data_IF_305714573963
#
_entry.id   IF_305714573963
#
_cell.length_a   1.000
_cell.length_b   1.000
_cell.length_c   1.000
_cell.angle_alpha   90.00
_cell.angle_beta   90.00
_cell.angle_gamma   90.00
#
_symmetry.space_group_name_H-M   'P 1'
#
loop_
_entity.id
_entity.type
_entity.pdbx_description
1 polymer ?
#
# COMPACT_ATOMS: atom_id res chain seq x y z
N UNK A 1 -7.60 0.33 -0.64
CA UNK A 1 -7.74 -0.66 -1.71
C UNK A 1 -6.47 -0.90 -2.00
N UNK A 2 -6.10 -2.38 -1.94
CA UNK A 2 -4.53 -2.91 -2.73
C UNK A 2 -4.42 -2.07 -3.90
N UNK A 3 -5.25 -2.54 -4.64
CA UNK A 3 -5.03 -1.46 -6.05
C UNK A 3 -4.19 -0.29 -6.06
N UNK A 4 -4.59 0.92 -4.87
CA UNK A 4 -4.49 2.01 -4.82
C UNK A 4 -3.01 2.28 -3.90
N UNK A 5 -2.91 1.17 -3.27
CA UNK A 5 -1.59 0.62 -2.18
C UNK A 5 -0.21 0.47 -3.32
N UNK A 6 -0.68 -0.43 -3.80
CA UNK A 6 0.18 -1.06 -5.56
C UNK A 6 1.07 0.40 -6.61
N UNK A 7 -0.37 0.92 -6.81
CA UNK A 7 -0.52 2.05 -7.62
C UNK A 7 0.87 3.20 -7.24
N UNK A 8 0.45 3.24 -5.87
CA UNK A 8 1.27 3.98 -4.81
C UNK A 8 2.57 4.24 -5.07
N UNK A 9 3.08 2.80 -4.34
CA UNK A 9 4.18 2.29 -4.46
C UNK A 9 5.00 1.97 -6.18
N UNK A 10 4.54 1.94 -6.98
CA UNK A 10 5.12 2.07 -8.37
C UNK A 10 5.27 3.40 -8.68
N UNK A 11 4.50 4.63 -8.57
CA UNK A 11 4.69 5.65 -8.58
C UNK A 11 5.86 6.51 -7.84
N UNK A 12 6.31 5.77 -6.31
CA UNK A 12 7.30 5.86 -4.79
C UNK A 12 8.67 5.87 -6.24
N UNK A 13 8.28 4.55 -6.35
CA UNK A 13 9.54 3.36 -7.32
C UNK A 13 9.93 4.44 -8.32
N UNK A 14 9.17 4.58 -9.16
CA UNK A 14 9.61 5.79 -10.38
C UNK A 14 10.20 6.79 -9.84
N UNK A 15 9.75 7.61 -9.11
CA UNK A 15 10.22 9.14 -8.69
C UNK A 15 11.22 8.59 -7.69
N UNK A 16 11.45 7.67 -7.08
CA UNK A 16 12.57 7.47 -6.38
C UNK A 16 14.20 7.17 -7.62
N UNK A 17 13.53 6.47 -8.88
CA UNK A 17 14.43 6.29 -9.52
C UNK A 17 14.85 7.09 -10.61
N UNK A 18 13.90 8.36 -10.62
CA UNK A 18 14.44 9.57 -11.10
C UNK A 18 14.99 10.27 -9.90
N UNK A 19 14.71 10.58 -9.33
CA UNK A 19 15.67 11.26 -7.93
C UNK A 19 17.21 10.93 -8.02
N UNK A 20 17.29 9.67 -7.85
CA UNK A 20 19.05 8.46 -8.46
C UNK A 20 19.47 9.32 -9.07
N UNK A 21 19.19 10.60 -9.99
CA UNK A 21 19.71 10.78 -11.07
C UNK A 21 20.32 12.11 -10.86
N UNK A 22 19.81 12.33 -9.96
CA UNK A 22 19.74 14.10 -9.00
C UNK A 22 20.89 13.88 -7.67
N UNK A 23 21.31 15.26 -7.32
CA UNK A 23 22.13 15.52 -6.37
C UNK A 23 22.11 16.36 -5.26
N UNK A 24 20.24 17.24 -5.72
CA UNK A 24 20.11 18.07 -4.44
C UNK A 24 19.22 17.62 -3.21
N UNK A 25 19.08 18.62 -2.68
CA UNK A 25 18.08 18.28 -1.37
C UNK A 25 16.41 17.53 -1.93
N UNK A 26 16.04 17.91 -2.55
CA UNK A 26 14.69 17.38 -3.09
C UNK A 26 14.78 15.93 -3.18
N UNK A 27 15.74 15.30 -4.02
CA UNK A 27 15.91 13.62 -4.50
C UNK A 27 16.27 13.31 -3.09
N UNK A 28 17.06 13.99 -1.85
CA UNK A 28 17.42 13.24 -0.70
C UNK A 28 16.06 12.90 -0.26
N UNK A 29 15.01 14.01 -0.52
CA UNK A 29 13.86 13.54 0.28
C UNK A 29 12.77 13.15 -0.39
N UNK A 30 13.20 12.87 -1.43
CA UNK A 30 12.08 11.64 -1.99
C UNK A 30 12.48 10.50 -2.13
N UNK A 31 13.61 10.40 -1.83
CA UNK A 31 14.02 8.56 -1.71
C UNK A 31 13.80 8.34 -0.03
N UNK A 32 13.62 9.67 0.74
CA UNK A 32 13.09 8.88 2.05
C UNK A 32 11.64 8.82 2.39
N UNK A 33 11.26 9.70 1.74
CA UNK A 33 9.47 9.77 1.57
C UNK A 33 9.39 8.24 0.81
N UNK A 34 9.84 7.91 -0.18
CA UNK A 34 9.89 6.50 -1.36
C UNK A 34 10.37 5.12 -0.18
N UNK A 35 11.02 5.65 0.62
CA UNK A 35 11.81 4.62 1.38
C UNK A 35 10.22 4.23 2.78
N UNK A 36 9.75 5.47 3.55
CA UNK A 36 8.73 5.30 3.95
C UNK A 36 7.58 4.31 3.42
N UNK A 37 7.35 4.87 2.35
CA UNK A 37 6.15 4.56 1.92
C UNK A 37 6.08 2.58 1.09
N UNK A 38 7.37 2.52 1.49
CA UNK A 38 7.62 0.99 1.13
C UNK A 38 7.17 0.44 2.07
N UNK A 39 8.25 0.75 3.42
CA UNK A 39 8.45 -0.16 4.69
C UNK A 39 6.69 0.34 5.79
N UNK A 40 6.45 1.51 5.87
CA UNK A 40 5.26 1.89 6.60
C UNK A 40 3.98 1.21 6.43
N UNK A 41 4.04 1.71 4.76
CA UNK A 41 2.21 1.67 4.26
C UNK A 41 2.19 0.55 3.46
N UNK A 42 3.17 0.32 2.68
CA UNK A 42 2.95 -1.04 1.59
C UNK A 42 2.20 -2.11 2.18
N UNK A 43 3.08 -2.36 3.38
CA UNK A 43 2.35 -3.54 4.25
C UNK A 43 1.02 -3.53 4.44
N UNK A 44 0.18 -2.41 4.91
CA UNK A 44 -1.06 -2.77 4.61
C UNK A 44 -1.93 -3.70 3.80
N UNK A 45 -1.19 -3.76 2.51
CA UNK A 45 -1.70 -4.32 1.71
C UNK A 45 -1.88 -6.07 1.92
N UNK A 46 -0.85 -6.45 2.70
CA UNK A 46 -0.92 -7.88 3.45
C UNK A 46 -2.43 -8.20 4.55
N UNK A 47 -2.75 -7.06 5.15
CA UNK A 47 -4.14 -7.18 5.93
C UNK A 47 -5.15 -7.07 5.28
N UNK A 48 -5.20 -6.03 4.03
CA UNK A 48 -6.40 -6.40 3.30
C UNK A 48 -6.92 -7.37 2.14
N UNK A 49 -5.37 -8.02 1.69
CA UNK A 49 -5.07 -9.07 0.78
C UNK A 49 -5.78 -10.54 1.81
N UNK A 50 -5.56 -10.95 2.67
CA UNK A 50 -6.40 -11.67 3.78
C UNK A 50 -7.66 -11.53 3.95
N UNK A 51 -8.15 -10.23 4.53
CA UNK A 51 -9.24 -10.01 4.70
C UNK A 51 -10.31 -10.04 3.16
N UNK A 52 -10.07 -9.60 2.52
CA UNK A 52 -10.42 -10.33 1.13
C UNK A 52 -10.47 -11.62 0.93
N UNK A 53 -9.16 -12.26 0.91
CA UNK A 53 -9.21 -13.99 0.89
C UNK A 53 -9.96 -14.48 2.11
N UNK A 54 -10.57 -14.06 3.02
CA UNK A 54 -11.82 -14.79 3.89
C UNK A 54 -12.97 -14.59 3.54
N UNK A 55 -13.10 -13.40 2.62
CA UNK A 55 -14.05 -13.75 1.75
C UNK A 55 -15.67 -13.00 2.78
N UNK A 56 -16.60 -13.53 2.03
CA UNK A 56 -18.01 -12.89 3.34
C UNK A 56 -18.82 -14.50 3.80
N UNK A 57 -17.83 -15.82 3.45
CA UNK A 57 -18.87 -16.96 4.26
C UNK A 57 -19.69 -16.64 5.25
N UNK A 58 -18.74 -16.68 6.50
CA UNK A 58 -19.22 -16.19 7.78
C UNK A 58 -19.95 -15.13 7.96
N UNK A 59 -20.38 -14.09 7.02
CA UNK A 59 -21.10 -12.72 7.29
C UNK A 59 -22.09 -13.14 6.56
N UNK A 60 -22.68 -13.47 5.97
CA UNK A 60 -23.82 -14.18 5.02
C UNK A 60 -24.12 -15.94 6.17
N UNK A 61 -23.26 -16.52 7.06
CA UNK A 61 -24.11 -17.25 8.01
C UNK A 61 -24.64 -16.62 9.26
N UNK A 62 -24.80 -15.79 9.18
CA UNK A 62 -25.67 -15.04 10.40
C UNK A 62 -27.11 -14.61 10.36
N UNK A 63 -27.66 -15.29 10.71
CA UNK A 63 -29.27 -14.66 10.37
C UNK A 63 -29.55 -13.35 10.69
N UNK A 64 -30.62 -13.31 9.87
CA UNK A 64 -30.76 -11.81 10.53
C UNK A 64 -31.62 -11.51 11.54
N UNK A 65 -31.77 -12.30 11.87
CA UNK A 65 -32.55 -11.77 13.60
C UNK A 65 -30.97 -11.79 14.93
N UNK A 66 -29.91 -11.98 14.06
CA UNK A 66 -28.66 -12.03 14.57
C UNK A 66 -27.85 -10.53 14.48
N UNK A 67 -28.24 -10.35 13.85
CA UNK A 67 -27.84 -8.33 13.34
C UNK A 67 -28.37 -7.77 13.86
#
# INVERSE_FOLDING_TARGET
TVFGLTAGAYMMARMAAYALTREDRQARAKLKTARYYLHNILPETKSLIAIIGAGKAHMMDFDADEL
#
